data_IF_563655014445
#
_entry.id   IF_563655014445
#
_cell.length_a   1.000
_cell.length_b   1.000
_cell.length_c   1.000
_cell.angle_alpha   90.00
_cell.angle_beta   90.00
_cell.angle_gamma   90.00
#
_symmetry.space_group_name_H-M   'P 1'
#
loop_
_entity.id
_entity.type
_entity.pdbx_description
1 polymer ?
#
# COMPACT_ATOMS: atom_id res chain seq x y z
N UNK A 1 -6.15 -20.04 -3.96
CA UNK A 1 -5.17 -18.82 -2.76
C UNK A 1 -5.56 -17.36 -2.99
N UNK A 2 -6.26 -16.84 -1.93
CA UNK A 2 -6.67 -15.82 -2.25
C UNK A 2 -5.06 -14.83 -2.16
N UNK A 3 -5.03 -13.67 -2.88
CA UNK A 3 -4.26 -12.89 -2.56
C UNK A 3 -3.90 -12.11 -1.32
N UNK A 4 -2.97 -11.31 -1.16
CA UNK A 4 -3.54 -10.51 0.15
C UNK A 4 -2.32 -9.12 -0.71
N UNK A 5 -2.93 -7.84 0.30
CA UNK A 5 -2.25 -6.81 -0.09
C UNK A 5 -1.75 -6.20 1.39
N UNK A 6 -1.03 -5.38 1.07
CA UNK A 6 -0.68 -4.43 2.28
C UNK A 6 -0.61 -2.89 1.88
N UNK A 7 -1.10 -1.87 2.50
CA UNK A 7 -1.30 -0.30 1.92
C UNK A 7 -0.02 -0.02 2.73
N UNK A 8 0.81 0.70 1.42
CA UNK A 8 1.83 1.26 1.78
C UNK A 8 1.07 2.97 1.36
N UNK A 9 1.41 3.53 2.49
CA UNK A 9 1.29 5.17 2.72
C UNK A 9 2.20 6.13 2.48
N UNK A 10 2.54 6.86 1.33
CA UNK A 10 3.88 8.16 0.89
C UNK A 10 3.09 9.05 1.08
N UNK A 11 2.43 9.49 1.59
CA UNK A 11 1.69 10.84 1.37
C UNK A 11 3.04 12.12 2.10
N UNK A 12 3.06 12.88 1.49
CA UNK A 12 4.30 14.22 1.84
C UNK A 12 4.73 14.02 3.15
N UNK A 13 3.36 14.18 4.29
CA UNK A 13 4.26 14.22 5.76
C UNK A 13 4.56 12.88 6.50
N UNK A 14 4.74 11.78 5.25
CA UNK A 14 5.54 10.19 6.13
C UNK A 14 6.64 10.64 5.11
N UNK A 15 7.42 11.19 4.85
CA UNK A 15 8.27 11.00 3.58
C UNK A 15 9.82 11.30 4.38
N UNK A 16 9.41 11.75 5.86
CA UNK A 16 10.71 12.17 6.42
C UNK A 16 10.62 10.47 7.72
N UNK A 17 9.90 10.07 7.50
CA UNK A 17 9.92 8.67 8.25
C UNK A 17 10.97 7.89 8.35
N UNK A 18 11.21 7.20 9.65
CA UNK A 18 12.63 6.47 9.53
C UNK A 18 12.56 5.38 8.35
N UNK A 19 10.84 4.83 8.14
CA UNK A 19 10.46 3.52 7.56
C UNK A 19 9.46 3.78 7.02
N UNK A 20 9.07 3.34 5.74
CA UNK A 20 7.78 2.95 4.91
C UNK A 20 6.89 2.83 6.19
N UNK A 21 5.83 3.60 5.90
CA UNK A 21 3.70 3.64 6.53
C UNK A 21 3.42 3.16 6.02
N UNK A 22 2.64 1.68 7.05
CA UNK A 22 1.79 0.81 6.41
C UNK A 22 0.52 1.07 6.82
N UNK A 23 -0.31 0.36 6.85
CA UNK A 23 -1.90 0.53 7.36
C UNK A 23 -1.77 -0.40 8.48
N UNK A 24 -2.45 -0.52 9.62
CA UNK A 24 -2.59 -1.87 10.16
C UNK A 24 -4.33 -2.23 9.95
N UNK A 25 -4.44 -3.24 10.31
CA UNK A 25 -5.44 -4.03 10.01
C UNK A 25 -6.83 -3.38 10.04
N UNK A 26 -7.75 -3.63 9.46
CA UNK A 26 -9.10 -2.48 9.50
C UNK A 26 -8.84 -1.48 9.55
N UNK A 27 -8.19 -0.57 8.53
CA UNK A 27 -8.22 0.80 8.59
C UNK A 27 -7.59 1.44 10.15
N UNK A 28 -6.98 0.80 10.72
CA UNK A 28 -7.01 1.09 12.21
C UNK A 28 -5.65 1.72 12.71
N UNK A 29 -5.56 2.14 11.57
CA UNK A 29 -3.86 3.22 12.09
C UNK A 29 -2.66 2.94 11.24
N UNK A 30 -1.68 3.24 11.99
CA UNK A 30 -0.51 3.19 10.96
C UNK A 30 0.38 2.19 11.73
N UNK A 31 1.82 1.61 10.78
CA UNK A 31 2.67 0.83 11.37
C UNK A 31 3.89 0.86 10.78
N UNK A 32 5.06 0.41 11.28
CA UNK A 32 6.19 0.49 10.51
C UNK A 32 6.51 -1.43 10.05
N UNK A 33 6.56 -2.03 11.00
CA UNK A 33 6.80 -3.44 10.99
C UNK A 33 5.32 -4.41 10.44
N UNK A 34 6.21 -5.32 9.57
CA UNK A 34 4.85 -6.11 9.02
C UNK A 34 4.28 -6.96 9.76
N UNK A 35 4.53 -7.67 11.07
CA UNK A 35 3.51 -7.70 11.65
C UNK A 35 2.32 -7.38 12.24
N UNK A 36 2.91 -5.85 11.89
CA UNK A 36 1.52 -5.32 12.56
C UNK A 36 0.99 -4.79 11.30
N UNK A 37 1.41 -4.94 10.29
CA UNK A 37 0.34 -4.12 9.14
C UNK A 37 -0.39 -4.88 8.68
N UNK A 38 -2.23 -4.92 8.57
CA UNK A 38 -2.89 -5.27 7.86
C UNK A 38 -2.70 -6.38 6.50
N UNK A 39 -2.99 -7.30 6.18
CA UNK A 39 -3.30 -7.92 4.81
C UNK A 39 -4.66 -7.90 4.97
N UNK A 40 -4.53 -7.14 3.64
CA UNK A 40 -5.90 -6.66 2.56
C UNK A 40 -6.35 -7.90 1.67
N UNK A 41 -7.63 -8.34 1.86
CA UNK A 41 -7.86 -9.09 0.56
C UNK A 41 -8.71 -7.81 -0.32
N UNK A 42 -8.28 -8.72 -2.29
CA UNK A 42 -9.37 -8.42 -3.24
C UNK A 42 -10.62 -8.05 -3.32
N UNK A 43 -11.54 -8.15 -2.30
CA UNK A 43 -12.81 -8.04 -1.89
C UNK A 43 -12.86 -7.02 -1.08
N UNK A 44 -12.37 -6.49 0.33
CA UNK A 44 -11.54 -5.22 0.65
C UNK A 44 -11.50 -4.23 -0.09
N UNK A 45 -10.78 -4.19 -1.23
CA UNK A 45 -9.85 -3.40 -2.05
C UNK A 45 -11.03 -2.70 -2.76
N UNK A 46 -11.74 -3.66 -3.42
CA UNK A 46 -13.12 -3.66 -4.61
C UNK A 46 -13.83 -2.98 -4.08
N UNK A 47 -14.43 -2.76 -2.79
CA UNK A 47 -15.32 -2.01 -1.69
C UNK A 47 -15.09 -0.90 -2.05
N UNK A 48 -13.85 -0.43 -2.07
CA UNK A 48 -13.60 1.26 -1.75
C UNK A 48 -12.35 1.28 -2.76
N UNK A 49 -12.02 1.40 -3.98
CA UNK A 49 -11.03 1.02 -4.63
C UNK A 49 -10.33 2.62 -4.51
N UNK A 50 -11.32 3.60 -4.83
CA UNK A 50 -9.94 5.05 -4.54
C UNK A 50 -9.59 5.28 -3.61
N UNK A 51 -10.32 4.75 -2.35
CA UNK A 51 -10.38 5.20 -0.93
C UNK A 51 -8.48 4.34 -0.28
N UNK A 52 -8.11 2.98 -0.69
CA UNK A 52 -7.24 2.32 -0.68
C UNK A 52 -5.89 2.39 -2.00
N UNK A 53 -6.31 3.47 -2.93
CA UNK A 53 -5.34 3.80 -3.98
C UNK A 53 -5.76 5.15 -4.38
N UNK A 54 -5.24 6.33 -3.57
CA UNK A 54 -5.64 7.49 -3.50
C UNK A 54 -4.36 8.09 -4.16
N UNK A 55 -5.45 9.11 -5.10
CA UNK A 55 -4.54 10.19 -5.77
C UNK A 55 -3.95 11.05 -4.88
N UNK A 56 -3.08 11.67 -5.11
CA UNK A 56 -2.05 12.80 -4.67
C UNK A 56 -3.18 14.16 -4.92
N UNK A 57 -3.79 14.99 -4.42
CA UNK A 57 -4.41 16.19 -4.28
C UNK A 57 -3.93 16.99 -5.40
N UNK A 58 -4.01 17.31 -6.93
CA UNK A 58 -3.56 18.54 -7.56
C UNK A 58 -2.62 17.92 -8.35
N UNK A 59 -1.94 16.38 -7.66
CA UNK A 59 -1.18 15.67 -9.10
C UNK A 59 -1.76 14.16 -9.34
N UNK A 60 -2.77 14.41 -10.43
CA UNK A 60 -3.41 12.77 -10.05
C UNK A 60 -2.33 11.80 -10.83
N UNK A 61 -1.41 11.92 -11.18
CA UNK A 61 -0.45 11.04 -11.49
C UNK A 61 0.38 10.34 -10.34
N UNK A 62 0.34 11.28 -9.44
CA UNK A 62 1.07 10.42 -8.09
C UNK A 62 -0.21 9.74 -6.77
N UNK A 63 0.26 9.11 -6.62
CA UNK A 63 -0.57 8.33 -5.23
C UNK A 63 0.13 9.10 -3.89
N UNK A 64 -0.82 9.36 -2.96
CA UNK A 64 -0.30 9.10 -1.36
C UNK A 64 -0.48 7.55 -0.69
N UNK A 65 -0.94 6.61 -1.25
CA UNK A 65 -1.23 5.16 -0.77
C UNK A 65 -1.68 4.87 -1.75
N UNK A 66 -1.26 3.29 -1.57
CA UNK A 66 -2.08 2.51 -2.59
C UNK A 66 -1.43 0.91 -1.83
N UNK A 67 -2.48 0.06 -2.34
CA UNK A 67 -2.15 -1.19 -2.35
C UNK A 67 -0.85 -2.34 -3.12
N UNK A 68 0.11 -3.24 -2.54
CA UNK A 68 1.15 -3.50 -2.70
C UNK A 68 1.08 -4.84 -2.83
N UNK A 69 0.92 -6.02 -3.33
CA UNK A 69 0.72 -7.58 -3.25
C UNK A 69 1.82 -7.72 -2.09
N UNK A 70 1.70 -8.45 -1.33
CA UNK A 70 2.72 -8.75 0.00
C UNK A 70 3.50 -9.58 -0.22
N UNK A 71 3.59 -10.49 -1.32
CA UNK A 71 5.08 -11.02 -1.57
C UNK A 71 6.22 -9.79 -2.04
N UNK A 72 5.34 -8.77 -2.57
CA UNK A 72 6.57 -7.84 -2.92
C UNK A 72 6.97 -7.26 -1.72
N UNK A 73 5.96 -6.93 -0.61
CA UNK A 73 6.47 -5.90 0.56
C UNK A 73 7.36 -6.78 1.27
N UNK A 74 7.41 -8.13 1.34
CA UNK A 74 7.81 -9.44 2.12
C UNK A 74 9.57 -9.43 1.19
N UNK A 75 9.47 -8.96 0.09
CA UNK A 75 10.59 -9.58 -0.32
C UNK A 75 11.45 -8.30 -0.21
N UNK A 76 11.19 -6.90 -0.06
CA UNK A 76 11.70 -5.56 0.48
C UNK A 76 12.19 -5.73 1.45
N UNK A 77 11.40 -6.46 2.57
CA UNK A 77 11.56 -5.79 4.11
C UNK A 77 13.11 -6.39 4.02
N UNK A 78 13.38 -6.09 5.28
CA UNK A 78 15.00 -5.44 6.05
C UNK A 78 14.79 -5.20 7.72
N UNK A 79 15.66 -5.81 8.39
CA UNK A 79 15.76 -6.10 9.13
C UNK A 79 15.52 -4.62 9.97
N UNK A 80 14.43 -4.25 11.01
CA UNK A 80 14.78 -2.72 11.86
C UNK A 80 16.24 -2.60 12.40
N UNK A 81 16.72 -1.15 12.34
CA UNK A 81 17.62 -1.10 13.17
C UNK A 81 17.51 -0.74 14.06
N UNK A 82 18.18 -1.86 15.56
CA UNK A 82 18.26 -1.52 16.82
C UNK A 82 17.80 -0.59 17.74
N UNK A 83 16.75 -0.13 18.40
CA UNK A 83 15.95 0.57 19.18
C UNK A 83 15.28 1.76 18.59
N UNK A 84 14.95 1.27 16.63
CA UNK A 84 14.94 2.51 15.91
C UNK A 84 13.21 2.87 16.17
N UNK A 85 13.04 1.69 16.75
CA UNK A 85 11.22 1.52 16.57
C UNK A 85 10.54 0.10 18.09
N UNK A 86 9.11 0.61 18.55
CA UNK A 86 9.14 0.14 19.76
C UNK A 86 9.60 -1.77 19.57
N UNK A 87 10.54 -1.96 20.50
CA UNK A 87 9.89 -3.34 20.30
C UNK A 87 10.45 -3.99 19.13
N UNK A 88 11.40 -3.49 18.43
CA UNK A 88 11.90 -4.62 17.32
C UNK A 88 11.11 -5.76 16.69
N UNK A 89 9.67 -4.92 16.37
CA UNK A 89 9.10 -5.57 16.44
C UNK A 89 8.70 -6.63 14.94
N UNK A 90 10.16 -6.88 14.27
CA UNK A 90 10.15 -7.21 13.18
C UNK A 90 10.48 -6.37 11.55
N UNK A 91 9.94 -7.28 10.99
CA UNK A 91 10.94 -6.61 9.24
C UNK A 91 10.36 -5.22 9.01
N UNK A 92 10.99 -4.32 8.19
CA UNK A 92 10.55 -3.27 7.92
C UNK A 92 10.99 -2.56 6.70
N UNK A 93 10.14 -1.93 5.51
CA UNK A 93 10.47 -1.38 4.93
C UNK A 93 11.43 -0.15 4.85
N UNK A 94 12.93 -0.25 3.66
CA UNK A 94 13.62 1.08 4.19
C UNK A 94 12.69 2.07 3.53
N UNK A 95 12.93 3.43 4.15
CA UNK A 95 12.34 4.64 3.25
C UNK A 95 13.41 5.17 2.71
N UNK A 96 14.02 4.76 1.44
CA UNK A 96 14.57 5.56 0.51
C UNK A 96 13.98 4.99 -1.02
N UNK A 97 14.37 6.39 -2.00
CA UNK A 97 13.72 6.05 -3.35
C UNK A 97 14.11 4.78 -3.71
N UNK A 98 14.81 3.98 -3.55
CA UNK A 98 14.73 2.93 -4.61
C UNK A 98 13.68 1.61 -3.83
N UNK A 99 13.00 1.38 -2.98
CA UNK A 99 12.25 1.57 -2.26
C UNK A 99 10.83 2.01 -2.88
N UNK A 100 11.02 3.28 -2.43
CA UNK A 100 9.51 3.53 -2.64
C UNK A 100 9.37 3.54 -4.54
N UNK A 101 10.67 3.29 -5.38
CA UNK A 101 10.27 3.33 -6.76
C UNK A 101 9.78 1.46 -6.98
N UNK A 102 10.53 0.83 -6.21
CA UNK A 102 10.30 -0.56 -6.34
C UNK A 102 8.43 -0.91 -5.97
N UNK A 103 7.99 -0.14 -4.88
CA UNK A 103 6.50 -0.36 -3.84
C UNK A 103 5.47 0.55 -5.47
N UNK A 104 6.02 1.38 -6.25
CA UNK A 104 5.26 2.28 -6.82
C UNK A 104 5.14 1.22 -8.10
N UNK A 105 6.29 0.60 -8.78
CA UNK A 105 6.27 -0.55 -9.88
C UNK A 105 4.63 -1.52 -9.55
N UNK A 106 4.98 -1.85 -7.83
CA UNK A 106 4.16 -2.85 -7.80
C UNK A 106 2.68 -2.37 -7.67
N UNK A 107 2.91 -1.43 -7.45
CA UNK A 107 1.19 -0.80 -7.51
C UNK A 107 0.14 -1.62 -8.17
N UNK A 108 -0.98 -2.07 -6.86
CA UNK A 108 -2.35 -2.70 -7.74
C UNK A 108 -3.09 -1.99 -7.44
N UNK A 109 -3.91 -1.45 -8.48
CA UNK A 109 -5.22 -0.62 -8.84
C UNK A 109 -6.62 -1.59 -8.99
N UNK A 110 -7.54 -1.68 -7.47
CA UNK A 110 -8.13 -2.76 -7.95
C UNK A 110 -9.32 -2.62 -8.75
N UNK A 111 -9.30 -3.52 -9.47
CA UNK A 111 -10.76 -3.11 -10.37
C UNK A 111 -12.13 -2.43 -10.00
N UNK A 112 -13.05 -2.20 -10.20
CA UNK A 112 -14.46 -2.28 -9.68
C UNK A 112 -14.97 -3.61 -9.36
N UNK A 113 -15.54 -3.62 -8.47
CA UNK A 113 -16.48 -5.06 -8.01
C UNK A 113 -17.16 -5.57 -9.78
N UNK A 114 -17.46 -6.52 -9.65
CA UNK A 114 -17.96 -7.55 -10.85
C UNK A 114 -19.37 -6.91 -10.59
N UNK A 115 -19.97 -6.42 -11.83
CA UNK A 115 -21.14 -6.27 -12.00
C UNK A 115 -21.57 -5.14 -12.01
N UNK A 116 -20.74 -3.71 -11.86
CA UNK A 116 -20.34 -2.65 -12.04
C UNK A 116 -19.72 -1.93 -13.16
N UNK A 117 -19.65 -2.81 -14.04
CA UNK A 117 -18.43 -2.77 -14.96
C UNK A 117 -18.84 -1.62 -16.06
N UNK A 118 -18.55 -0.61 -16.31
CA UNK A 118 -19.34 0.13 -17.13
C UNK A 118 -19.12 0.03 -18.23
N UNK A 119 -19.70 -0.29 -18.65
CA UNK A 119 -19.52 -0.60 -19.15
C UNK A 119 -18.75 0.74 -20.39
N UNK A 120 -18.40 0.59 -19.37
CA UNK A 120 -17.38 0.72 -20.05
C UNK A 120 -17.20 1.74 -20.51
N UNK A 121 -16.98 1.12 -20.46
CA UNK A 121 -16.23 1.33 -20.85
C UNK A 121 -16.24 1.43 -21.60
N UNK A 122 -16.52 1.08 -21.32
CA UNK A 122 -15.57 1.33 -22.33
C UNK A 122 -15.44 1.62 -22.66
N UNK A 123 -15.64 2.09 -22.40
CA UNK A 123 -15.22 2.47 -23.08
C UNK A 123 -14.71 2.56 -22.94
N UNK A 124 -14.33 2.92 -22.96
CA UNK A 124 -13.78 2.89 -22.57
C UNK A 124 -12.86 2.84 -23.33
N UNK A 125 -12.54 2.57 -23.23
CA UNK A 125 -12.00 2.55 -22.93
C UNK A 125 -11.34 2.79 -24.12
N UNK A 126 -11.34 2.78 -24.07
CA UNK A 126 -10.68 2.84 -24.24
C UNK A 126 -10.79 2.80 -24.99
#
# INVERSE_FOLDING_TARGET
MDQAFMIVDLRREFRGNPYITLWRPENAGYAYPLPWAGRYSLDELQASPAYYAQRRHGCPRAFDRWPVPVHVVERLAIPPAPGRIDGDAGPVLRNDERTRRALRRARFLPPPPCGLAPASSEGDRE
#
